data_IF_332251986642
#
_entry.id   IF_332251986642
#
_cell.length_a   1.000
_cell.length_b   1.000
_cell.length_c   1.000
_cell.angle_alpha   90.00
_cell.angle_beta   90.00
_cell.angle_gamma   90.00
#
_symmetry.space_group_name_H-M   'P 1'
#
loop_
_entity.id
_entity.type
_entity.pdbx_description
1 polymer ?
#
# COMPACT_ATOMS: atom_id res chain seq x y z
N UNK A 1 17.34 22.73 -34.89
CA UNK A 1 18.28 22.03 -33.31
C UNK A 1 19.80 22.20 -33.23
N UNK A 2 19.99 22.94 -32.27
CA UNK A 2 21.33 23.85 -31.90
C UNK A 2 22.19 22.13 -31.27
N UNK A 3 23.58 22.85 -31.27
CA UNK A 3 24.55 21.73 -30.24
C UNK A 3 24.09 21.44 -29.21
N UNK A 4 24.03 22.24 -28.52
CA UNK A 4 23.95 22.75 -27.01
C UNK A 4 22.74 21.64 -26.49
N UNK A 5 21.09 21.68 -27.64
CA UNK A 5 19.93 21.07 -27.43
C UNK A 5 20.68 19.62 -27.71
N UNK A 6 21.47 19.04 -29.13
CA UNK A 6 21.69 17.55 -29.44
C UNK A 6 22.70 17.23 -28.49
N UNK A 7 23.65 17.98 -27.79
CA UNK A 7 23.57 17.25 -26.44
C UNK A 7 23.84 17.35 -25.27
N UNK A 8 22.23 17.67 -24.63
CA UNK A 8 21.99 17.67 -23.82
C UNK A 8 20.40 16.27 -23.64
N UNK A 9 19.98 16.47 -25.32
CA UNK A 9 19.36 15.14 -25.58
C UNK A 9 20.55 14.04 -25.42
N UNK A 10 21.39 13.46 -25.58
CA UNK A 10 22.56 12.33 -25.66
C UNK A 10 22.77 12.12 -24.44
N UNK A 11 22.97 13.36 -23.74
CA UNK A 11 23.29 13.25 -22.14
C UNK A 11 22.36 13.14 -21.52
N UNK A 12 21.05 13.05 -20.96
CA UNK A 12 19.58 12.52 -20.65
C UNK A 12 19.75 11.34 -21.48
N UNK A 13 19.94 11.00 -22.66
CA UNK A 13 19.48 9.49 -23.10
C UNK A 13 20.27 8.48 -22.27
N UNK A 14 21.61 8.87 -22.06
CA UNK A 14 22.60 8.25 -21.56
C UNK A 14 22.29 8.19 -20.00
N UNK A 15 21.73 9.12 -19.52
CA UNK A 15 21.62 8.55 -17.75
C UNK A 15 20.20 8.29 -17.70
N UNK A 16 19.26 7.92 -18.41
CA UNK A 16 18.70 7.13 -18.34
C UNK A 16 18.65 5.90 -18.76
N UNK A 17 19.59 5.15 -19.74
CA UNK A 17 19.67 3.93 -20.01
C UNK A 17 20.71 3.68 -18.77
N UNK A 18 21.31 3.99 -18.19
CA UNK A 18 22.24 3.81 -16.56
C UNK A 18 21.26 3.32 -15.77
N UNK A 19 20.02 4.49 -15.52
CA UNK A 19 18.69 4.55 -14.30
C UNK A 19 18.00 3.17 -14.89
N UNK A 20 17.69 3.04 -16.46
CA UNK A 20 16.39 1.31 -16.27
C UNK A 20 17.76 0.34 -16.00
N UNK A 21 19.16 0.11 -15.92
CA UNK A 21 19.83 -0.62 -15.53
C UNK A 21 19.89 -0.65 -14.08
N UNK A 22 20.41 0.13 -13.36
CA UNK A 22 20.27 0.33 -11.85
C UNK A 22 18.53 -0.26 -11.73
N UNK A 23 16.90 0.24 -12.21
CA UNK A 23 15.66 -0.01 -11.92
C UNK A 23 15.52 -1.93 -12.12
N UNK A 24 16.44 -2.35 -13.18
CA UNK A 24 16.64 -3.67 -13.58
C UNK A 24 17.39 -4.28 -12.43
N UNK A 25 18.32 -4.52 -11.93
CA UNK A 25 19.00 -4.80 -10.76
C UNK A 25 18.18 -4.69 -9.36
N UNK A 26 17.73 -3.80 -9.40
CA UNK A 26 16.95 -3.30 -7.94
C UNK A 26 15.51 -4.29 -8.08
N UNK A 27 14.89 -4.74 -9.53
CA UNK A 27 13.58 -5.32 -9.22
C UNK A 27 14.48 -6.69 -9.35
N UNK A 28 15.43 -7.28 -9.43
CA UNK A 28 15.80 -8.64 -9.48
C UNK A 28 16.21 -8.57 -8.15
N UNK A 29 16.76 -8.15 -7.56
CA UNK A 29 17.63 -8.17 -6.20
C UNK A 29 15.88 -8.44 -5.38
N UNK A 30 15.05 -7.78 -5.35
CA UNK A 30 14.02 -7.04 -4.81
C UNK A 30 13.08 -8.20 -5.08
N UNK A 31 12.87 -8.66 -6.39
CA UNK A 31 11.74 -10.37 -6.30
C UNK A 31 12.46 -11.21 -5.84
N UNK A 32 13.84 -11.37 -5.76
CA UNK A 32 14.77 -12.30 -4.58
C UNK A 32 13.99 -12.51 -3.71
N UNK A 33 14.52 -11.03 -2.39
CA UNK A 33 14.07 -10.92 -1.50
C UNK A 33 12.79 -11.87 -0.63
N UNK A 34 11.92 -10.92 -1.82
CA UNK A 34 10.42 -11.57 -1.52
C UNK A 34 9.96 -12.27 -1.37
N UNK A 35 10.48 -13.18 -2.69
CA UNK A 35 10.36 -14.49 -2.65
C UNK A 35 10.63 -15.22 -1.11
N UNK A 36 11.27 -14.56 -0.34
CA UNK A 36 11.20 -15.67 1.20
C UNK A 36 10.43 -15.69 1.64
N UNK A 37 9.62 -14.59 1.49
CA UNK A 37 8.26 -14.27 2.42
C UNK A 37 7.30 -15.49 1.82
N UNK A 38 6.94 -15.76 0.64
CA UNK A 38 6.14 -16.90 -0.05
C UNK A 38 5.19 -17.56 0.71
N UNK A 39 6.18 -18.39 1.70
CA UNK A 39 5.78 -19.69 2.66
C UNK A 39 5.13 -18.78 3.61
N UNK A 40 5.24 -17.79 4.05
CA UNK A 40 4.92 -16.76 5.50
C UNK A 40 3.47 -16.16 4.99
N UNK A 41 3.44 -15.51 3.50
CA UNK A 41 2.19 -15.52 2.61
C UNK A 41 1.03 -16.42 2.28
N UNK A 42 1.72 -17.31 2.03
CA UNK A 42 0.84 -18.48 1.72
C UNK A 42 0.34 -19.57 3.00
N UNK A 43 1.10 -19.43 4.00
CA UNK A 43 0.56 -19.71 5.40
C UNK A 43 -0.33 -19.24 5.92
N UNK A 44 0.07 -17.92 5.81
CA UNK A 44 -1.13 -16.88 6.53
C UNK A 44 -2.19 -16.68 5.77
N UNK A 45 -2.29 -16.71 4.63
CA UNK A 45 -3.78 -16.61 3.88
C UNK A 45 -4.39 -17.93 3.91
N UNK A 46 -3.75 -19.32 3.71
CA UNK A 46 -4.36 -20.40 4.07
C UNK A 46 -4.85 -20.56 5.51
N UNK A 47 -4.33 -20.29 6.50
CA UNK A 47 -5.02 -19.91 7.88
C UNK A 47 -5.98 -19.33 8.19
N UNK A 48 -5.86 -17.60 7.07
CA UNK A 48 -7.23 -16.75 7.36
C UNK A 48 -8.23 -17.65 6.25
N UNK A 49 -8.50 -18.25 5.60
CA UNK A 49 -9.13 -18.91 4.78
C UNK A 49 -9.86 -20.31 5.79
N UNK A 50 -9.07 -20.96 6.50
CA UNK A 50 -9.18 -21.87 7.05
C UNK A 50 -10.23 -21.75 8.55
N UNK A 51 -9.91 -20.38 8.90
CA UNK A 51 -10.46 -19.77 10.43
C UNK A 51 -11.68 -19.06 9.34
N UNK A 52 -11.72 -18.67 8.54
CA UNK A 52 -13.13 -17.90 7.86
C UNK A 52 -14.07 -19.07 7.52
N UNK A 53 -13.75 -19.82 7.06
CA UNK A 53 -14.69 -21.11 6.57
C UNK A 53 -15.09 -21.91 8.27
N UNK A 54 -14.36 -21.92 9.13
CA UNK A 54 -14.72 -22.43 10.05
C UNK A 54 -15.36 -21.56 11.37
N UNK A 55 -15.27 -20.08 10.97
CA UNK A 55 -15.96 -18.84 11.97
C UNK A 55 -17.59 -18.81 11.79
N UNK A 56 -18.40 -19.23 12.75
CA UNK A 56 -19.72 -19.04 13.05
C UNK A 56 -20.50 -18.44 12.52
N UNK A 57 -20.16 -17.07 11.98
CA UNK A 57 -20.69 -16.18 11.07
C UNK A 57 -21.59 -15.41 11.98
N UNK A 58 -21.56 -15.52 13.19
CA UNK A 58 -22.20 -14.82 14.32
C UNK A 58 -21.34 -13.43 14.60
N UNK A 59 -21.25 -11.80 14.16
CA UNK A 59 -20.27 -10.63 14.30
C UNK A 59 -20.79 -10.31 15.74
N UNK A 60 -21.05 -10.93 16.35
CA UNK A 60 -21.10 -10.15 17.90
C UNK A 60 -20.31 -11.05 18.97
N UNK A 61 -19.76 -10.61 19.94
CA UNK A 61 -19.21 -11.23 21.49
C UNK A 61 -20.73 -11.91 21.66
N UNK A 62 -20.37 -13.16 22.50
CA UNK A 62 -18.93 -14.03 22.47
C UNK A 62 -18.70 -14.38 20.96
N UNK A 63 -19.38 -15.00 20.21
CA UNK A 63 -19.63 -15.69 18.90
C UNK A 63 -19.01 -15.55 17.76
N UNK A 64 -18.19 -13.54 18.09
CA UNK A 64 -17.84 -13.00 16.65
C UNK A 64 -16.61 -14.03 16.86
N UNK A 65 -15.69 -14.73 17.70
CA UNK A 65 -14.63 -15.50 17.96
C UNK A 65 -15.06 -17.11 18.19
N UNK A 66 -15.93 -18.04 17.95
CA UNK A 66 -16.21 -19.46 17.80
C UNK A 66 -16.01 -19.52 16.28
N UNK A 67 -15.01 -20.87 16.65
CA UNK A 67 -14.78 -21.80 15.46
C UNK A 67 -15.10 -22.50 15.73
N UNK A 68 -15.23 -23.53 14.56
CA UNK A 68 -15.87 -25.16 14.67
C UNK A 68 -14.33 -25.80 14.43
N UNK A 69 -14.10 -26.11 15.34
CA UNK A 69 -12.50 -27.12 16.16
C UNK A 69 -12.79 -28.66 16.35
N UNK A 70 -12.08 -29.44 14.84
CA UNK A 70 -11.78 -30.78 15.07
C UNK A 70 -10.70 -30.90 14.57
N UNK A 71 -10.42 -31.98 15.54
CA UNK A 71 -8.92 -32.52 15.85
C UNK A 71 -7.89 -31.59 15.90
N UNK A 72 -7.97 -30.45 16.81
CA UNK A 72 -7.11 -29.60 17.28
C UNK A 72 -7.01 -28.65 15.89
N UNK A 73 -7.89 -28.59 14.56
CA UNK A 73 -7.91 -27.99 13.39
C UNK A 73 -9.02 -27.26 13.36
N UNK A 74 -9.08 -26.13 12.46
CA UNK A 74 -10.22 -25.15 12.04
C UNK A 74 -10.91 -26.14 10.63
N UNK A 75 -12.01 -26.23 11.19
CA UNK A 75 -12.89 -27.36 10.25
C UNK A 75 -14.15 -26.68 9.82
N UNK A 76 -14.85 -27.18 8.37
CA UNK A 76 -16.26 -26.82 8.20
C UNK A 76 -17.08 -26.88 8.71
N UNK A 77 -18.01 -26.08 9.39
CA UNK A 77 -19.10 -26.67 10.61
C UNK A 77 -20.00 -27.59 9.46
N UNK A 78 -20.94 -28.27 10.25
CA UNK A 78 -22.22 -28.97 9.21
C UNK A 78 -23.15 -29.05 10.62
N UNK A 79 -23.22 -28.04 11.27
CA UNK A 79 -24.12 -27.85 11.81
C UNK A 79 -24.32 -25.75 12.61
N UNK A 80 -25.75 -25.15 12.72
CA UNK A 80 -25.43 -23.85 12.60
C UNK A 80 -24.83 -23.61 14.49
N UNK A 81 -24.46 -22.42 14.40
CA UNK A 81 -23.64 -22.01 15.81
C UNK A 81 -24.32 -22.26 17.14
N UNK A 82 -26.09 -21.49 16.96
CA UNK A 82 -26.69 -21.86 17.87
C UNK A 82 -27.95 -22.63 17.54
N UNK A 83 -27.54 -23.65 18.27
CA UNK A 83 -28.52 -24.90 18.05
C UNK A 83 -30.01 -24.87 18.35
N UNK A 84 -30.70 -23.27 19.10
CA UNK A 84 -31.97 -23.46 19.26
C UNK A 84 -32.26 -21.61 18.73
N UNK A 85 -32.72 -21.28 18.38
CA UNK A 85 -33.11 -19.75 18.46
C UNK A 85 -33.42 -18.98 19.52
N UNK A 86 -34.32 -19.78 20.47
CA UNK A 86 -34.68 -19.33 21.72
C UNK A 86 -33.71 -19.20 23.04
N UNK A 87 -32.32 -19.64 22.88
CA UNK A 87 -31.97 -20.06 23.91
C UNK A 87 -30.38 -19.84 24.06
N UNK A 88 -29.85 -19.88 23.07
CA UNK A 88 -28.53 -19.13 22.47
C UNK A 88 -27.38 -20.32 23.01
N UNK A 89 -28.11 -21.46 22.86
CA UNK A 89 -26.86 -23.09 23.60
C UNK A 89 -26.18 -23.24 22.26
N UNK A 90 -24.84 -22.68 22.18
CA UNK A 90 -23.70 -23.10 21.36
C UNK A 90 -23.78 -24.95 20.63
N UNK A 91 -23.92 -24.92 19.44
CA UNK A 91 -23.79 -26.43 18.89
C UNK A 91 -21.92 -26.81 19.67
N UNK A 92 -21.74 -28.07 19.79
CA UNK A 92 -20.42 -28.51 20.21
C UNK A 92 -19.91 -28.76 19.02
N UNK A 93 -20.13 -28.54 18.33
CA UNK A 93 -19.00 -28.20 17.01
C UNK A 93 -17.84 -26.66 17.47
N UNK A 94 -18.55 -25.90 17.84
CA UNK A 94 -18.18 -24.66 18.27
C UNK A 94 -17.18 -24.44 19.41
N UNK A 95 -15.95 -23.80 19.26
CA UNK A 95 -15.30 -23.33 20.40
C UNK A 95 -14.30 -21.97 19.76
N UNK A 96 -15.00 -21.56 21.47
CA UNK A 96 -14.13 -20.29 21.67
C UNK A 96 -12.89 -20.24 21.78
N UNK A 97 -12.08 -19.48 21.03
CA UNK A 97 -10.52 -19.35 21.07
C UNK A 97 -10.19 -19.11 22.76
N UNK A 98 -9.36 -19.74 23.29
CA UNK A 98 -9.05 -19.42 24.47
C UNK A 98 -7.81 -17.77 24.20
N UNK A 99 -7.88 -17.20 25.49
CA UNK A 99 -7.02 -15.87 25.13
C UNK A 99 -5.54 -16.18 25.11
N UNK A 100 -5.15 -17.65 25.49
CA UNK A 100 -3.68 -17.98 25.21
C UNK A 100 -3.22 -18.36 23.76
N UNK A 101 -3.69 -18.99 23.32
CA UNK A 101 -4.24 -19.52 22.05
C UNK A 101 -4.34 -18.19 20.98
N UNK A 102 -5.29 -17.31 20.87
CA UNK A 102 -5.09 -16.06 20.54
C UNK A 102 -4.00 -15.61 20.47
N UNK A 103 -3.13 -14.63 21.72
CA UNK A 103 -2.09 -14.02 21.97
C UNK A 103 -0.71 -15.30 20.82
N UNK A 104 -0.34 -16.38 21.27
CA UNK A 104 0.15 -17.22 20.53
C UNK A 104 0.29 -16.75 19.15
N UNK A 105 -0.99 -17.05 18.28
CA UNK A 105 -0.83 -17.18 17.16
C UNK A 105 -0.59 -15.64 16.54
N UNK A 106 -1.39 -14.67 17.52
CA UNK A 106 -0.56 -13.14 16.96
C UNK A 106 0.78 -12.62 17.19
N UNK A 107 1.27 -13.22 18.12
CA UNK A 107 2.57 -13.72 18.47
C UNK A 107 3.39 -13.50 17.17
N UNK A 108 3.27 -15.19 17.15
CA UNK A 108 3.67 -15.68 16.09
C UNK A 108 3.90 -14.89 14.45
N UNK A 109 2.51 -14.61 13.98
CA UNK A 109 2.47 -14.09 13.05
C UNK A 109 3.09 -12.47 12.85
N UNK A 110 3.25 -11.97 14.04
CA UNK A 110 3.47 -10.77 14.59
C UNK A 110 5.24 -10.44 13.93
N UNK A 111 6.10 -11.43 14.36
CA UNK A 111 7.35 -11.89 13.96
C UNK A 111 7.86 -12.06 12.78
N UNK A 112 7.09 -12.49 12.06
CA UNK A 112 7.17 -13.41 10.93
C UNK A 112 7.02 -11.34 9.93
N UNK A 113 5.70 -11.03 10.18
CA UNK A 113 5.66 -9.71 9.60
C UNK A 113 6.46 -8.55 9.99
N UNK A 114 6.86 -8.80 10.96
CA UNK A 114 8.23 -7.62 11.36
C UNK A 114 9.57 -7.57 10.60
N UNK A 115 9.74 -9.09 10.07
CA UNK A 115 10.61 -9.00 9.37
C UNK A 115 10.53 -8.96 7.78
N UNK A 116 9.03 -8.74 7.49
CA UNK A 116 8.30 -8.23 5.88
C UNK A 116 8.59 -6.80 6.16
N UNK A 117 8.10 -6.57 6.96
CA UNK A 117 8.02 -4.76 7.20
C UNK A 117 9.37 -4.25 7.19
N UNK A 118 10.38 -4.81 8.23
CA UNK A 118 11.98 -3.72 7.48
C UNK A 118 12.52 -4.12 6.25
N UNK A 119 12.60 -5.54 5.55
CA UNK A 119 12.58 -5.65 4.11
C UNK A 119 11.94 -4.71 3.24
N UNK A 120 11.27 -4.38 3.60
CA UNK A 120 9.94 -3.50 2.91
C UNK A 120 10.54 -1.61 3.02
N UNK A 121 10.54 -1.60 4.55
CA UNK A 121 11.38 -0.13 4.82
C UNK A 121 12.61 0.00 4.06
N UNK A 122 13.86 -1.35 3.94
CA UNK A 122 14.82 -0.54 2.70
C UNK A 122 14.71 -0.64 2.23
N UNK A 123 13.40 -1.36 1.34
CA UNK A 123 13.57 -0.98 -0.25
C UNK A 123 12.65 0.48 -0.60
N UNK A 124 11.99 0.96 0.38
CA UNK A 124 11.23 2.32 0.65
C UNK A 124 12.58 3.54 0.65
N UNK A 125 13.40 2.86 0.80
CA UNK A 125 14.34 4.03 1.49
C UNK A 125 15.16 4.01 -0.41
N UNK A 126 15.69 2.60 -0.60
CA UNK A 126 16.30 2.34 -2.14
C UNK A 126 15.54 3.17 -3.12
N UNK A 127 14.01 2.85 -3.24
CA UNK A 127 13.46 3.37 -4.11
C UNK A 127 13.24 4.59 -4.31
N UNK A 128 12.66 5.35 -3.01
CA UNK A 128 12.89 6.51 -2.84
C UNK A 128 14.32 7.87 -3.43
N UNK A 129 15.36 6.93 -3.08
CA UNK A 129 16.79 7.59 -3.67
C UNK A 129 16.74 7.70 -5.22
N UNK A 130 16.82 6.37 -5.31
CA UNK A 130 16.29 6.13 -7.45
C UNK A 130 14.95 7.07 -7.70
N UNK A 131 14.30 6.97 -7.44
CA UNK A 131 13.47 8.35 -7.65
C UNK A 131 13.86 9.80 -7.89
N UNK A 132 14.48 9.86 -6.43
CA UNK A 132 14.96 11.40 -6.57
C UNK A 132 15.70 11.97 -7.83
N UNK A 133 16.81 10.67 -7.76
CA UNK A 133 17.91 11.19 -9.10
C UNK A 133 17.41 11.08 -10.27
N UNK A 134 16.28 10.36 -10.59
CA UNK A 134 15.71 10.25 -11.91
C UNK A 134 14.55 11.37 -12.43
N UNK A 135 13.76 11.75 -11.08
CA UNK A 135 13.54 13.02 -11.34
C UNK A 135 13.90 14.19 -11.47
N UNK A 136 15.15 14.40 -10.50
CA UNK A 136 16.29 15.49 -10.88
C UNK A 136 17.03 15.66 -12.48
N UNK A 137 17.11 14.44 -12.80
CA UNK A 137 17.65 14.22 -14.11
C UNK A 137 16.53 14.53 -15.23
N UNK A 138 15.66 14.41 -14.85
CA UNK A 138 14.40 14.37 -15.92
C UNK A 138 13.86 15.54 -16.00
N UNK A 139 14.41 16.47 -15.23
CA UNK A 139 13.54 17.46 -15.07
C UNK A 139 12.97 18.57 -16.18
N UNK A 140 14.01 18.19 -16.86
CA UNK A 140 13.59 19.03 -18.29
C UNK A 140 12.66 18.69 -19.23
N UNK A 141 12.08 17.21 -18.82
CA UNK A 141 11.46 16.85 -19.80
C UNK A 141 10.13 17.99 -19.65
N UNK A 142 9.73 18.24 -18.88
CA UNK A 142 8.69 19.01 -18.27
C UNK A 142 8.81 20.12 -19.53
N UNK A 143 10.03 20.68 -19.78
CA UNK A 143 9.96 21.92 -21.43
C UNK A 143 10.04 21.17 -22.69
N UNK A 144 10.16 19.72 -22.71
CA UNK A 144 9.71 19.02 -24.12
C UNK A 144 8.55 18.57 -24.34
N UNK A 145 8.24 19.36 -25.83
CA UNK A 145 6.98 19.11 -26.50
C UNK A 145 6.20 17.42 -26.52
N UNK A 146 5.26 16.91 -25.52
CA UNK A 146 4.80 15.87 -25.59
C UNK A 146 5.19 14.80 -24.68
N UNK A 147 6.32 15.50 -23.97
CA UNK A 147 7.32 14.73 -22.93
C UNK A 147 6.41 15.19 -21.20
N UNK A 148 5.96 16.93 -21.35
CA UNK A 148 5.45 16.53 -20.23
C UNK A 148 4.68 15.99 -19.20
N UNK A 149 3.70 15.28 -19.56
CA UNK A 149 2.51 14.21 -19.15
C UNK A 149 3.91 13.53 -18.07
N UNK A 150 4.79 12.98 -18.81
CA UNK A 150 5.61 11.56 -18.47
C UNK A 150 6.48 12.52 -17.22
N UNK A 151 6.59 13.42 -17.12
CA UNK A 151 7.49 13.84 -15.72
C UNK A 151 6.45 14.11 -14.98
N UNK A 152 5.24 14.33 -15.03
CA UNK A 152 4.58 14.65 -14.05
C UNK A 152 3.73 13.07 -13.63
N UNK A 153 3.61 11.85 -14.64
CA UNK A 153 3.80 10.96 -14.03
C UNK A 153 4.56 10.44 -13.12
N UNK A 154 6.35 10.53 -13.59
CA UNK A 154 7.43 10.20 -12.70
C UNK A 154 7.42 10.95 -11.22
N UNK A 155 6.89 12.05 -11.24
CA UNK A 155 6.75 13.00 -9.60
C UNK A 155 5.73 12.49 -9.06
N UNK A 156 4.49 11.49 -9.07
CA UNK A 156 3.51 11.09 -8.78
C UNK A 156 3.74 9.84 -8.02
N UNK A 157 5.07 8.82 -8.78
CA UNK A 157 5.58 7.85 -8.04
C UNK A 157 6.08 7.89 -6.99
N UNK A 158 6.45 9.06 -6.44
CA UNK A 158 6.77 9.50 -5.23
C UNK A 158 5.76 9.10 -3.60
N UNK A 159 4.40 8.90 -3.85
CA UNK A 159 3.26 9.99 -3.39
C UNK A 159 2.73 8.32 -2.33
N UNK A 160 2.99 7.53 -2.95
CA UNK A 160 2.68 5.94 -2.49
C UNK A 160 3.35 4.89 -2.64
N UNK A 161 4.16 4.72 -1.36
CA UNK A 161 4.35 3.40 -1.13
C UNK A 161 4.67 2.07 -0.46
N UNK A 162 3.19 2.51 0.70
CA UNK A 162 2.93 1.63 1.37
C UNK A 162 1.47 1.22 0.83
N UNK A 163 0.60 -0.19 0.65
CA UNK A 163 -0.73 -0.10 0.62
C UNK A 163 -1.57 0.40 1.74
N UNK A 164 -2.21 1.12 1.43
CA UNK A 164 -3.67 1.92 2.22
C UNK A 164 -3.92 0.72 3.16
N UNK A 165 -4.02 0.72 4.44
CA UNK A 165 -4.47 -0.35 5.53
C UNK A 165 -5.97 0.50 5.33
N UNK A 166 -6.55 1.00 5.33
CA UNK A 166 -7.52 1.54 5.20
C UNK A 166 -8.56 0.83 3.82
N UNK A 167 -8.22 0.14 2.85
CA UNK A 167 -8.87 -0.36 1.77
C UNK A 167 -8.88 -1.41 2.41
N UNK A 168 -8.14 -2.34 3.31
CA UNK A 168 -8.43 -3.52 3.83
C UNK A 168 -9.52 -3.34 4.94
N UNK A 169 -9.29 -2.47 5.38
CA UNK A 169 -10.39 -1.80 6.82
C UNK A 169 -11.78 -2.01 5.83
N UNK A 170 -11.90 -1.56 4.93
CA UNK A 170 -12.89 -1.20 4.24
C UNK A 170 -14.05 -2.21 3.69
N UNK A 171 -12.65 -3.42 2.81
CA UNK A 171 -12.89 -4.29 2.52
C UNK A 171 -13.28 -5.69 3.23
N UNK A 172 -12.54 -5.74 4.56
CA UNK A 172 -13.29 -7.05 5.72
C UNK A 172 -13.62 -6.72 7.10
N UNK A 173 -14.09 -5.34 7.02
CA UNK A 173 -14.81 -5.01 8.14
C UNK A 173 -16.30 -5.66 7.86
N UNK A 174 -17.03 -5.18 9.47
CA UNK A 174 -18.66 -6.15 8.97
C UNK A 174 -19.20 -4.78 7.64
N UNK A 175 -19.85 -5.56 6.98
CA UNK A 175 -20.71 -4.66 5.94
C UNK A 175 -22.14 -5.32 6.15
N UNK A 176 -22.88 -4.18 6.29
CA UNK A 176 -24.72 -4.78 6.92
C UNK A 176 -25.13 -3.72 7.99
N UNK A 177 -26.36 -3.49 7.52
CA UNK A 177 -27.51 -2.80 8.59
C UNK A 177 -27.84 -4.13 9.74
N UNK A 178 -26.96 -4.40 10.33
CA UNK A 178 -26.73 -5.30 12.12
C UNK A 178 -27.76 -3.90 12.86
N UNK A 179 -28.27 -4.04 13.85
CA UNK A 179 -28.37 -3.42 15.06
C UNK A 179 -26.96 -3.32 15.51
N UNK A 180 -25.84 -3.24 15.30
CA UNK A 180 -24.72 -3.34 16.24
C UNK A 180 -24.99 -2.53 17.71
N UNK A 181 -25.07 -3.11 18.86
CA UNK A 181 -24.92 -2.15 20.07
C UNK A 181 -23.87 -0.96 20.05
N UNK A 182 -24.30 0.04 21.05
CA UNK A 182 -23.55 1.20 20.93
C UNK A 182 -21.71 1.03 21.50
N UNK A 183 -21.61 0.17 21.81
CA UNK A 183 -20.66 -0.18 22.94
C UNK A 183 -20.19 -0.99 21.62
N UNK A 184 -20.62 -1.91 20.60
CA UNK A 184 -19.76 -2.53 19.35
C UNK A 184 -19.47 -1.48 18.46
N UNK A 185 -19.55 -0.23 18.50
CA UNK A 185 -19.40 0.47 17.64
C UNK A 185 -18.25 1.33 18.24
N UNK A 186 -17.93 1.31 19.48
CA UNK A 186 -16.76 2.11 19.90
C UNK A 186 -15.76 1.26 20.34
N UNK A 187 -16.15 -0.26 19.83
CA UNK A 187 -14.73 -1.01 20.13
C UNK A 187 -15.29 -1.86 19.22
N UNK A 188 -14.60 -2.26 17.97
CA UNK A 188 -14.94 -2.99 16.58
C UNK A 188 -14.54 -4.40 17.12
N UNK A 189 -12.77 -4.01 17.61
CA UNK A 189 -12.57 -5.95 18.17
C UNK A 189 -13.48 -6.53 18.21
N UNK A 190 -14.80 -6.40 19.09
CA UNK A 190 -15.92 -6.80 19.79
C UNK A 190 -16.79 -7.49 18.01
N UNK A 191 -16.72 -7.01 17.33
CA UNK A 191 -17.52 -7.30 16.02
C UNK A 191 -16.71 -8.41 15.49
N UNK A 192 -15.26 -7.67 14.60
CA UNK A 192 -14.78 -8.26 14.01
C UNK A 192 -13.91 -9.67 14.14
N UNK A 193 -14.43 -10.97 13.51
CA UNK A 193 -13.81 -12.09 14.46
C UNK A 193 -12.20 -12.06 13.64
N UNK A 194 -11.01 -12.54 14.92
CA UNK A 194 -9.64 -12.81 14.55
C UNK A 194 -9.18 -12.67 13.19
N UNK A 195 -9.63 -13.65 12.77
CA UNK A 195 -8.75 -13.55 11.33
C UNK A 195 -8.93 -12.35 10.52
N UNK A 196 -9.91 -11.92 10.42
CA UNK A 196 -10.36 -10.62 9.28
C UNK A 196 -9.46 -9.14 10.15
N UNK A 197 -9.64 -9.55 11.58
CA UNK A 197 -8.80 -8.40 12.37
C UNK A 197 -7.19 -8.39 11.82
N UNK A 198 -6.46 -9.80 11.57
CA UNK A 198 -5.30 -10.18 11.22
C UNK A 198 -5.23 -10.19 10.04
N UNK A 199 -6.03 -9.60 9.06
CA UNK A 199 -6.33 -9.35 7.60
C UNK A 199 -5.92 -7.85 7.43
N UNK A 200 -6.89 -7.05 8.08
CA UNK A 200 -6.92 -5.96 7.99
C UNK A 200 -5.55 -5.50 8.53
N UNK A 201 -4.72 -6.07 9.36
CA UNK A 201 -3.40 -5.56 10.03
C UNK A 201 -2.20 -5.90 9.41
N UNK A 202 -2.06 -7.08 8.82
CA UNK A 202 -0.92 -7.72 7.78
C UNK A 202 -1.24 -8.01 6.14
N UNK A 203 -2.24 -7.19 5.76
CA UNK A 203 -2.43 -7.62 4.08
C UNK A 203 -2.13 -6.74 3.49
N UNK A 204 -1.67 -5.51 4.38
CA UNK A 204 -0.70 -4.24 3.33
C UNK A 204 0.35 -4.93 3.17
N UNK A 205 1.32 -5.61 3.88
CA UNK A 205 2.52 -5.94 3.75
C UNK A 205 2.55 -6.78 2.32
N UNK A 206 1.84 -7.67 2.41
CA UNK A 206 2.07 -8.90 0.92
C UNK A 206 1.75 -7.61 0.06
N UNK A 207 0.92 -6.90 -0.06
CA UNK A 207 0.06 -5.79 -1.40
C UNK A 207 1.42 -4.80 -1.76
N UNK A 208 2.11 -4.07 -0.17
CA UNK A 208 3.30 -3.40 -0.56
C UNK A 208 4.26 -4.20 -1.63
N UNK A 209 4.06 -5.28 -1.51
CA UNK A 209 5.58 -6.00 -1.96
C UNK A 209 5.61 -5.79 -3.74
N UNK A 210 4.20 -6.00 -4.01
CA UNK A 210 3.51 -5.81 -5.67
C UNK A 210 3.80 -4.14 -6.15
N UNK A 211 3.30 -3.53 -5.06
CA UNK A 211 3.07 -2.12 -4.74
C UNK A 211 4.89 -1.26 -5.83
N UNK A 212 5.77 -2.10 -5.14
CA UNK A 212 7.19 -1.57 -4.95
C UNK A 212 7.48 -1.92 -6.25
N UNK A 213 7.46 -2.95 -6.78
CA UNK A 213 7.53 -3.80 -7.82
C UNK A 213 6.89 -2.78 -9.20
N UNK A 214 5.67 -2.93 -8.72
CA UNK A 214 4.76 -2.06 -9.85
C UNK A 214 5.23 -0.55 -9.83
N UNK A 215 5.99 0.30 -9.41
CA UNK A 215 6.40 1.69 -9.19
C UNK A 215 7.84 1.24 -10.19
N UNK A 216 8.52 0.29 -10.01
CA UNK A 216 9.57 0.07 -10.36
C UNK A 216 9.29 0.18 -11.64
N UNK A 217 8.40 -0.89 -12.30
CA UNK A 217 8.52 -1.28 -13.77
C UNK A 217 8.02 -0.32 -14.23
N UNK A 218 6.95 0.91 -13.50
CA UNK A 218 6.45 1.75 -14.32
C UNK A 218 7.42 2.82 -14.47
N UNK A 219 8.81 3.37 -13.75
CA UNK A 219 9.50 4.57 -14.03
C UNK A 219 10.63 3.94 -14.77
N UNK A 220 10.42 2.71 -14.67
CA UNK A 220 11.73 1.99 -16.26
C UNK A 220 10.44 2.62 -17.41
N UNK A 221 9.76 1.72 -17.45
CA UNK A 221 8.55 2.22 -18.80
C UNK A 221 8.36 3.36 -19.16
N UNK A 222 8.41 4.32 -18.05
CA UNK A 222 8.62 6.05 -18.23
C UNK A 222 10.10 6.45 -18.86
N UNK A 223 10.96 5.82 -18.50
CA UNK A 223 12.17 5.66 -19.05
C UNK A 223 12.58 5.90 -20.46
N UNK A 224 12.12 4.36 -20.79
CA UNK A 224 12.15 3.66 -22.11
C UNK A 224 11.05 4.59 -22.88
N UNK A 225 10.23 5.27 -22.77
CA UNK A 225 9.41 6.22 -23.58
C UNK A 225 10.19 7.52 -23.98
N UNK A 226 10.46 7.63 -22.79
CA UNK A 226 11.57 9.37 -22.92
C UNK A 226 12.76 9.51 -23.75
N UNK A 227 13.30 8.15 -23.46
CA UNK A 227 14.20 7.87 -24.35
C UNK A 227 14.22 8.06 -26.01
N UNK A 228 12.76 6.77 -26.12
CA UNK A 228 12.22 7.03 -27.36
C UNK A 228 12.11 8.14 -28.37
N UNK A 229 11.58 9.02 -27.49
CA UNK A 229 10.64 10.46 -27.85
C UNK A 229 11.88 11.50 -27.49
N UNK A 230 12.89 11.84 -27.21
CA UNK A 230 13.75 12.41 -26.99
C UNK A 230 14.14 13.27 -28.47
N UNK A 231 14.50 11.88 -29.40
CA UNK A 231 15.01 12.87 -30.64
C UNK A 231 14.14 13.75 -31.19
N UNK A 232 12.77 13.42 -30.58
CA UNK A 232 11.66 14.20 -31.75
C UNK A 232 11.30 14.95 -30.93
N UNK A 233 11.42 15.56 -29.34
CA UNK A 233 11.22 16.51 -28.65
C UNK A 233 11.36 18.05 -29.21
N UNK A 234 11.09 18.86 -29.03
CA UNK A 234 11.36 20.00 -28.88
C UNK A 234 11.28 21.19 -27.90
N UNK A 235 12.11 21.61 -27.54
CA UNK A 235 11.84 22.86 -26.59
C UNK A 235 10.84 23.49 -26.69
N UNK A 236 9.64 23.72 -25.73
CA UNK A 236 9.02 24.43 -25.74
C UNK A 236 8.98 25.71 -25.04
N UNK A 237 8.62 26.66 -25.84
CA UNK A 237 9.93 28.36 -24.86
C UNK A 237 8.81 28.61 -23.72
N UNK A 238 9.76 29.27 -22.68
CA UNK A 238 8.92 29.15 -21.67
C UNK A 238 7.87 30.34 -22.37
N UNK A 239 6.31 30.14 -21.98
CA UNK A 239 5.28 30.72 -22.02
C UNK A 239 5.39 31.66 -20.87
N UNK A 240 5.74 33.19 -21.15
CA UNK A 240 5.96 34.69 -19.92
C UNK A 240 4.79 33.74 -18.78
N UNK A 241 5.43 33.72 -17.81
CA UNK A 241 4.37 33.83 -17.07
C UNK A 241 4.01 34.86 -16.32
N UNK A 242 2.87 35.69 -16.50
CA UNK A 242 2.27 36.81 -15.35
C UNK A 242 3.00 36.63 -13.92
N UNK A 243 4.14 36.78 -13.92
CA UNK A 243 4.50 37.05 -12.74
C UNK A 243 4.62 35.93 -11.51
N UNK A 244 5.10 35.10 -11.42
CA UNK A 244 5.41 34.80 -9.64
C UNK A 244 6.81 35.06 -9.47
N UNK A 245 7.68 35.75 -9.18
CA UNK A 245 8.52 36.24 -8.65
C UNK A 245 9.12 35.08 -7.91
N UNK A 246 9.86 34.42 -7.91
CA UNK A 246 10.61 33.55 -7.28
C UNK A 246 11.39 34.21 -6.69
N UNK A 247 10.93 35.03 -5.46
CA UNK A 247 12.13 35.29 -4.17
C UNK A 247 12.72 34.71 -3.81
N UNK A 248 14.18 34.49 -4.16
CA UNK A 248 14.81 33.42 -3.05
C UNK A 248 14.92 34.18 -1.79
N UNK A 249 14.04 33.68 -1.33
CA UNK A 249 14.73 33.71 0.34
C UNK A 249 14.87 32.60 1.29
N UNK A 250 16.38 33.01 1.37
CA UNK A 250 16.89 31.40 1.98
C UNK A 250 16.46 32.19 2.85
N UNK A 251 15.30 31.16 4.02
CA UNK A 251 15.65 31.46 5.19
C UNK A 251 15.77 30.17 5.99
N UNK A 252 16.55 30.32 6.91
CA UNK A 252 17.35 29.21 7.84
C UNK A 252 15.96 28.89 9.02
N UNK A 253 15.39 27.53 8.49
CA UNK A 253 14.62 27.28 9.42
C UNK A 253 15.44 25.91 10.15
N UNK A 254 15.20 26.03 11.15
CA UNK A 254 15.91 25.45 12.53
C UNK A 254 15.16 23.76 12.02
N UNK A 255 15.96 23.30 12.39
CA UNK A 255 15.64 21.17 12.10
C UNK A 255 15.09 21.45 14.06
N UNK A 256 13.92 21.55 14.58
CA UNK A 256 13.50 20.73 15.54
C UNK A 256 12.93 19.54 15.23
N UNK A 257 13.46 18.63 15.73
CA UNK A 257 13.20 17.28 15.44
C UNK A 257 12.44 17.61 16.59
N UNK A 258 10.76 17.00 16.42
CA UNK A 258 9.97 16.80 17.22
C UNK A 258 9.65 14.99 17.18
N UNK A 259 9.69 14.92 18.20
CA UNK A 259 9.62 13.36 17.98
C UNK A 259 7.92 13.20 18.55
N UNK A 260 6.54 12.70 17.24
CA UNK A 260 5.83 11.88 17.87
C UNK A 260 4.72 11.73 16.22
N UNK A 261 5.03 10.87 15.72
CA UNK A 261 4.17 10.42 14.48
C UNK A 261 2.82 10.23 15.25
N UNK A 262 1.74 11.16 15.32
CA UNK A 262 0.48 10.73 14.94
C UNK A 262 -0.37 11.41 13.89
N UNK A 263 0.00 9.62 13.08
CA UNK A 263 -0.86 9.94 11.68
C UNK A 263 -2.31 9.67 11.72
N UNK A 264 -3.04 10.32 12.34
CA UNK A 264 -4.63 10.38 12.26
C UNK A 264 -4.80 11.80 11.64
N UNK A 265 -5.03 11.87 10.36
CA UNK A 265 -5.52 12.65 9.31
C UNK A 265 -6.79 11.87 8.27
N UNK A 266 -7.93 12.13 8.38
CA UNK A 266 -8.86 11.40 7.67
C UNK A 266 -8.52 11.97 6.29
N UNK A 267 -7.81 11.12 5.01
CA UNK A 267 -8.10 11.45 3.98
C UNK A 267 -9.23 11.67 3.18
N UNK A 268 -9.75 12.94 3.14
CA UNK A 268 -11.02 13.21 2.49
C UNK A 268 -11.05 12.95 0.57
N UNK A 269 -11.10 11.76 0.56
CA UNK A 269 -10.76 11.72 -1.14
C UNK A 269 -12.34 12.76 -1.58
N UNK A 270 -11.75 13.83 -2.28
CA UNK A 270 -12.98 14.75 -2.96
C UNK A 270 -12.98 13.69 -4.56
N UNK A 271 -14.73 13.80 -4.08
CA UNK A 271 -14.87 13.35 -5.81
C UNK A 271 -14.67 14.40 -6.60
N UNK A 272 -14.52 14.02 -7.92
CA UNK A 272 -14.97 14.53 -9.41
C UNK A 272 -15.58 15.94 -9.17
N UNK A 273 -14.61 17.12 -10.37
CA UNK A 273 -15.21 17.27 -10.95
C UNK A 273 -16.88 18.26 -10.48
N UNK A 274 -16.56 20.04 -10.42
CA UNK A 274 -17.50 20.88 -11.04
C UNK A 274 -16.67 22.02 -11.77
N UNK A 275 -16.66 22.38 -12.81
CA UNK A 275 -16.16 23.67 -13.41
C UNK A 275 -17.60 24.66 -13.13
N UNK A 276 -17.37 25.53 -12.65
CA UNK A 276 -17.71 27.17 -12.53
C UNK A 276 -17.81 27.76 -13.88
N UNK A 277 -18.86 27.97 -14.72
CA UNK A 277 -18.71 28.96 -15.75
C UNK A 277 -19.41 30.82 -14.87
N UNK A 278 -18.63 31.03 -14.81
CA UNK A 278 -18.85 32.49 -14.38
C UNK A 278 -19.55 33.51 -15.38
N UNK A 279 -20.72 34.18 -14.82
CA UNK A 279 -21.38 35.36 -15.38
C UNK A 279 -20.29 36.20 -15.49
#
# INVERSE_FOLDING_TARGET
MNELQVKAITDLKSKNEKYILEITELLTKMKKSYKKFDDFEKCFWSLMNDMEKAHSQIPFLPFSNAYCIKENYFSIPTTPCLRDSLYGVINEEYSFLSEKYMKSLENEIQEKANKVRMELSNYIELISELLNRVIASNSITKRLSGLENKAMELEKKKELFWYPKQLSKEEYSLKGNFVVPPFCLENPQITIPLHRRLIIEYEYLFKSEDLHLSILESVKSILLYINEYLPFAELVPLKKSNGIEITNVVSPKQIQLGSENKFDGEINIGNEGELKDGD
#
